data_IF_723321927918
#
_entry.id   IF_723321927918
#
_cell.length_a   1.000
_cell.length_b   1.000
_cell.length_c   1.000
_cell.angle_alpha   90.00
_cell.angle_beta   90.00
_cell.angle_gamma   90.00
#
_symmetry.space_group_name_H-M   'P 1'
#
loop_
_entity.id
_entity.type
_entity.pdbx_description
1 polymer ?
#
# COMPACT_ATOMS: atom_id res chain seq x y z
N UNK A 1 -10.42 8.07 -9.50
CA UNK A 1 -10.36 7.99 -10.40
C UNK A 1 -9.04 7.19 -10.78
N UNK A 2 -9.17 6.62 -11.78
CA UNK A 2 -8.17 6.24 -12.29
C UNK A 2 -7.00 7.39 -12.83
N UNK A 3 -5.72 7.79 -12.55
CA UNK A 3 -4.91 8.51 -13.31
C UNK A 3 -4.05 8.04 -13.86
N UNK A 4 -4.07 8.62 -15.15
CA UNK A 4 -3.25 8.20 -16.71
C UNK A 4 -1.59 8.19 -16.60
N UNK A 5 -0.78 7.23 -16.64
CA UNK A 5 0.32 7.61 -16.43
C UNK A 5 0.97 9.11 -16.94
N UNK A 6 0.76 9.16 -18.31
CA UNK A 6 0.97 10.53 -18.86
C UNK A 6 0.32 11.76 -17.95
N UNK A 7 -0.22 11.65 -16.91
CA UNK A 7 -1.11 12.79 -15.84
C UNK A 7 -0.53 12.74 -14.61
N UNK A 8 0.29 11.77 -14.49
CA UNK A 8 1.02 11.89 -13.15
C UNK A 8 1.82 12.59 -12.81
N UNK A 9 3.10 12.96 -13.89
CA UNK A 9 4.13 13.89 -13.66
C UNK A 9 3.61 15.33 -12.73
N UNK A 10 2.57 15.92 -13.62
CA UNK A 10 2.30 17.57 -12.33
C UNK A 10 1.66 16.92 -11.33
N UNK A 11 1.47 15.83 -10.96
CA UNK A 11 0.68 15.19 -9.74
C UNK A 11 2.29 14.82 -8.62
N UNK A 12 2.91 14.29 -9.13
CA UNK A 12 3.97 13.55 -7.64
C UNK A 12 4.63 14.28 -6.81
N UNK A 13 4.81 15.60 -6.90
CA UNK A 13 4.70 16.40 -5.99
C UNK A 13 3.84 16.40 -4.38
N UNK A 14 2.38 16.80 -5.30
CA UNK A 14 1.14 16.29 -4.43
C UNK A 14 0.91 14.62 -3.79
N UNK A 15 1.01 13.70 -4.50
CA UNK A 15 1.19 12.44 -4.18
C UNK A 15 2.79 12.20 -2.53
N UNK A 16 3.56 12.94 -3.22
CA UNK A 16 4.96 12.47 -2.07
C UNK A 16 3.89 13.02 -0.83
N UNK A 17 3.82 14.44 -0.76
CA UNK A 17 3.06 15.39 0.54
C UNK A 17 2.10 14.92 1.01
N UNK A 18 0.86 14.04 0.24
CA UNK A 18 -0.53 12.95 0.72
C UNK A 18 0.57 12.22 1.91
N UNK A 19 1.86 11.07 0.57
CA UNK A 19 2.14 9.80 1.67
C UNK A 19 2.81 10.35 2.66
N UNK A 20 3.76 11.21 2.36
CA UNK A 20 4.86 11.96 3.58
C UNK A 20 3.38 12.16 5.12
N UNK A 21 2.52 12.69 4.86
CA UNK A 21 1.90 13.18 5.79
C UNK A 21 0.99 12.51 6.40
N UNK A 22 0.39 10.90 5.62
CA UNK A 22 -0.07 9.92 6.24
C UNK A 22 0.66 8.50 6.72
N UNK A 23 1.86 8.52 6.18
CA UNK A 23 3.22 7.06 6.32
C UNK A 23 3.67 8.29 7.82
N UNK A 24 3.54 9.51 8.44
CA UNK A 24 4.17 9.71 9.16
C UNK A 24 3.53 9.39 10.45
N UNK A 25 2.28 9.16 10.27
CA UNK A 25 1.14 8.88 11.54
C UNK A 25 1.35 7.49 11.69
N UNK A 26 0.39 6.82 13.06
CA UNK A 26 0.91 5.48 13.21
C UNK A 26 -0.34 4.86 11.92
N UNK A 27 0.24 3.34 11.51
CA UNK A 27 1.21 2.24 12.66
C UNK A 27 2.28 2.94 12.06
N UNK A 28 2.87 3.01 10.77
CA UNK A 28 3.63 3.44 10.01
C UNK A 28 4.99 4.21 10.66
N UNK A 29 4.70 5.11 11.73
CA UNK A 29 5.66 6.32 11.96
C UNK A 29 6.84 7.15 11.06
N UNK A 30 6.44 6.94 9.76
CA UNK A 30 7.72 6.98 8.81
C UNK A 30 8.49 8.24 8.75
N UNK A 31 9.37 8.40 9.37
CA UNK A 31 10.49 9.78 8.82
C UNK A 31 10.73 9.11 7.36
N UNK A 32 10.13 9.40 6.38
CA UNK A 32 10.64 9.74 5.08
C UNK A 32 11.71 10.59 4.79
N UNK A 33 12.11 10.92 3.59
CA UNK A 33 12.69 11.99 2.69
C UNK A 33 12.24 12.13 1.46
N UNK A 34 12.21 13.41 1.07
CA UNK A 34 11.90 13.09 -0.86
C UNK A 34 12.51 12.21 -1.56
N UNK A 35 13.97 12.15 -1.83
CA UNK A 35 14.62 11.76 -2.52
C UNK A 35 14.27 10.43 -2.70
N UNK A 36 13.76 9.39 -2.07
CA UNK A 36 13.28 8.21 -1.90
C UNK A 36 12.09 8.31 -2.28
N UNK A 37 11.10 8.89 -1.99
CA UNK A 37 9.75 9.25 -2.53
C UNK A 37 9.47 9.64 -3.57
N UNK A 38 10.24 10.44 -4.45
CA UNK A 38 10.63 10.32 -5.65
C UNK A 38 11.10 8.70 -6.62
N UNK A 39 12.14 8.82 -5.89
CA UNK A 39 12.84 6.90 -6.57
C UNK A 39 11.34 6.21 -6.78
N UNK A 40 10.80 5.94 -5.89
CA UNK A 40 9.38 5.02 -5.23
C UNK A 40 8.18 5.34 -6.41
N UNK A 41 8.00 6.99 -6.72
CA UNK A 41 7.17 7.15 -7.64
C UNK A 41 7.24 7.16 -9.06
N UNK A 42 8.40 7.02 -9.40
CA UNK A 42 8.71 6.88 -10.88
C UNK A 42 8.64 5.74 -11.83
N UNK A 43 8.51 4.26 -10.40
CA UNK A 43 7.85 3.32 -10.97
C UNK A 43 6.57 3.37 -11.57
N UNK A 44 5.59 4.05 -11.16
CA UNK A 44 4.51 4.09 -11.47
C UNK A 44 4.35 5.05 -13.00
N UNK A 45 5.29 5.42 -13.42
CA UNK A 45 5.35 6.45 -14.37
C UNK A 45 5.84 5.91 -15.62
N UNK A 46 6.59 4.56 -15.27
CA UNK A 46 7.10 3.78 -16.36
C UNK A 46 6.15 2.39 -16.39
N UNK A 47 5.79 1.73 -15.91
CA UNK A 47 5.29 0.45 -15.98
C UNK A 47 3.69 0.15 -16.30
N UNK A 48 3.53 -0.50 -17.28
CA UNK A 48 2.10 -0.47 -18.02
C UNK A 48 1.16 -1.10 -17.70
N UNK A 49 1.68 -2.09 -16.59
CA UNK A 49 0.96 -2.74 -15.38
C UNK A 49 1.01 -2.34 -14.22
N UNK A 50 1.41 -1.04 -13.87
CA UNK A 50 1.36 -0.26 -12.54
C UNK A 50 0.14 0.67 -12.71
N UNK A 51 -0.71 0.67 -11.65
CA UNK A 51 -2.39 1.75 -11.33
C UNK A 51 -1.99 2.73 -10.21
N UNK A 52 -2.35 3.69 -10.89
CA UNK A 52 -2.71 5.08 -9.68
C UNK A 52 -3.87 5.15 -9.36
N UNK A 53 -4.55 5.34 -8.77
CA UNK A 53 -6.26 5.59 -8.18
C UNK A 53 -5.99 7.16 -7.28
N UNK A 54 -6.56 8.35 -7.68
CA UNK A 54 -6.49 9.16 -7.24
C UNK A 54 -8.11 9.48 -6.47
N UNK A 55 -7.93 10.12 -5.27
CA UNK A 55 -9.36 10.53 -4.86
C UNK A 55 -8.94 12.10 -4.78
N UNK A 56 -10.20 12.72 -4.95
CA UNK A 56 -10.38 14.74 -5.32
C UNK A 56 -11.57 14.87 -4.16
N UNK A 57 -11.13 16.25 -4.26
CA UNK A 57 -12.15 17.03 -3.63
C UNK A 57 -11.99 17.98 -4.52
N UNK A 58 -13.01 18.02 -5.82
CA UNK A 58 -12.86 19.23 -6.24
C UNK A 58 -11.66 18.95 -7.75
N UNK A 59 -10.79 20.16 -7.27
CA UNK A 59 -9.54 19.55 -8.25
C UNK A 59 -8.52 18.98 -7.57
N UNK A 60 -8.28 18.83 -6.19
CA UNK A 60 -7.62 18.94 -4.82
C UNK A 60 -7.51 17.89 -4.68
N UNK A 61 -5.93 16.86 -5.68
CA UNK A 61 -5.74 15.37 -5.04
C UNK A 61 -5.99 15.28 -3.32
N UNK A 62 -6.81 14.29 -2.83
CA UNK A 62 -6.67 14.35 -1.51
C UNK A 62 -5.95 13.02 -1.18
N UNK A 63 -6.36 12.11 -1.28
CA UNK A 63 -5.69 10.61 -1.66
C UNK A 63 -5.05 9.57 -2.92
N UNK A 64 -4.25 8.77 -2.41
CA UNK A 64 -4.10 7.61 -3.56
C UNK A 64 -3.85 6.12 -3.13
N UNK A 65 -4.27 5.58 -4.19
CA UNK A 65 -3.83 3.71 -3.76
C UNK A 65 -3.21 3.62 -5.04
N UNK A 66 -2.25 2.82 -4.94
CA UNK A 66 -1.55 2.30 -6.25
C UNK A 66 -1.11 0.57 -6.30
N UNK A 67 -1.34 0.39 -7.57
CA UNK A 67 -1.00 -1.08 -7.59
C UNK A 67 0.25 -1.55 -8.61
N UNK A 68 0.94 -2.61 -8.48
CA UNK A 68 1.93 -2.93 -9.50
C UNK A 68 2.16 -4.31 -9.55
N UNK A 69 2.96 -4.80 -10.62
CA UNK A 69 2.98 -6.19 -10.54
C UNK A 69 3.56 -6.88 -9.15
N UNK A 70 3.59 -7.86 -8.79
CA UNK A 70 4.19 -8.44 -7.59
C UNK A 70 5.62 -8.77 -8.15
N UNK A 71 6.49 -9.00 -9.12
CA UNK A 71 7.77 -9.27 -9.82
C UNK A 71 8.55 -7.98 -9.55
N UNK A 72 8.26 -6.81 -9.76
CA UNK A 72 8.81 -5.68 -9.57
C UNK A 72 9.12 -5.18 -8.28
N UNK A 73 8.60 -5.46 -6.95
CA UNK A 73 8.71 -5.65 -5.71
C UNK A 73 10.21 -6.06 -5.26
N UNK A 74 10.89 -6.14 -3.68
CA UNK A 74 11.79 -6.56 -3.86
C UNK A 74 11.57 -7.97 -3.27
N UNK A 75 12.47 -8.83 -4.15
CA UNK A 75 12.70 -10.21 -3.67
C UNK A 75 12.65 -10.90 -2.66
N UNK A 76 12.42 -10.04 -1.12
CA UNK A 76 12.25 -10.45 -0.37
C UNK A 76 10.49 -10.70 0.17
N UNK A 77 9.88 -10.28 -0.48
CA UNK A 77 8.20 -10.40 -0.49
C UNK A 77 7.62 -11.89 -0.56
N UNK A 78 8.44 -12.11 -1.94
CA UNK A 78 8.12 -13.34 -2.33
C UNK A 78 8.45 -14.94 -1.38
N UNK A 79 9.41 -14.40 -1.16
CA UNK A 79 10.27 -15.20 0.03
C UNK A 79 9.74 -15.70 1.61
N UNK A 80 9.07 -14.76 1.98
CA UNK A 80 7.90 -14.79 2.54
C UNK A 80 6.85 -15.76 2.41
N UNK A 81 6.26 -16.24 1.29
CA UNK A 81 5.21 -16.53 1.30
C UNK A 81 5.43 -18.20 1.48
N UNK A 82 4.89 -18.93 2.62
CA UNK A 82 5.16 -20.18 2.79
C UNK A 82 3.97 -21.05 2.00
N UNK A 83 4.91 -22.53 2.14
CA UNK A 83 3.84 -24.06 2.21
C UNK A 83 3.17 -23.38 0.18
N UNK A 84 1.71 -24.20 0.28
CA UNK A 84 1.17 -24.13 -1.18
C UNK A 84 1.30 -22.65 -1.84
N UNK A 85 1.32 -21.45 -1.12
CA UNK A 85 1.64 -20.12 -1.82
C UNK A 85 2.74 -20.07 -2.85
N UNK A 86 3.56 -20.65 -2.40
CA UNK A 86 4.55 -20.71 -3.37
C UNK A 86 4.76 -21.27 -4.92
N UNK A 87 3.68 -21.85 -4.49
CA UNK A 87 3.44 -22.58 -5.90
C UNK A 87 2.73 -21.52 -7.14
N UNK A 88 1.89 -20.31 -6.06
CA UNK A 88 1.62 -19.69 -7.17
C UNK A 88 2.16 -18.91 -7.84
N UNK A 89 2.37 -18.88 -8.99
CA UNK A 89 3.02 -18.06 -10.32
C UNK A 89 2.52 -16.57 -9.57
N UNK A 90 3.54 -15.82 -9.46
CA UNK A 90 4.07 -14.13 -9.47
C UNK A 90 3.02 -13.74 -10.22
N UNK A 91 3.39 -14.29 -11.68
CA UNK A 91 2.56 -13.16 -12.30
C UNK A 91 1.05 -13.77 -12.23
N UNK A 92 0.45 -14.28 -11.18
CA UNK A 92 -1.16 -14.79 -11.37
C UNK A 92 -1.30 -13.41 -9.81
N UNK A 93 -0.65 -12.49 -9.36
CA UNK A 93 -0.43 -11.68 -8.64
C UNK A 93 -0.24 -10.50 -8.56
N UNK A 94 -1.27 -9.60 -8.19
CA UNK A 94 -1.13 -8.19 -8.58
C UNK A 94 -0.60 -7.18 -6.65
N UNK A 95 0.31 -6.81 -6.73
CA UNK A 95 0.33 -6.05 -5.49
C UNK A 95 -0.32 -4.54 -5.31
N UNK A 96 -1.36 -4.55 -3.85
CA UNK A 96 -1.68 -3.43 -3.67
C UNK A 96 -0.66 -2.60 -2.57
N UNK A 97 -0.12 -1.80 -3.20
CA UNK A 97 1.72 -1.07 -3.00
C UNK A 97 1.49 -0.80 -1.79
N UNK A 98 -0.25 0.97 -1.48
CA UNK A 98 -0.12 1.46 -0.74
C UNK A 98 -1.82 2.17 -0.58
N UNK A 99 -2.67 2.76 0.15
CA UNK A 99 -3.40 3.36 0.03
C UNK A 99 -3.39 4.68 1.31
N UNK A 100 -3.27 5.70 0.94
CA UNK A 100 -3.31 6.91 1.71
C UNK A 100 -4.34 7.65 1.42
N UNK A 101 -4.87 8.52 2.53
CA UNK A 101 -5.61 9.14 2.30
C UNK A 101 -6.07 10.18 3.97
N UNK A 102 -5.81 11.43 3.24
CA UNK A 102 -5.96 12.40 4.30
C UNK A 102 -6.92 12.11 5.28
N UNK A 103 -6.27 12.29 6.78
CA UNK A 103 -7.71 11.81 7.95
C UNK A 103 -9.03 12.50 7.47
N UNK A 104 -9.20 13.75 7.07
CA UNK A 104 -10.47 14.46 7.05
C UNK A 104 -11.31 14.22 6.11
N UNK A 105 -10.63 13.27 5.29
CA UNK A 105 -11.26 12.54 4.09
C UNK A 105 -12.08 11.13 4.02
N UNK A 106 -11.51 10.63 5.33
CA UNK A 106 -11.76 8.99 5.98
C UNK A 106 -12.99 9.08 5.98
N UNK A 107 -13.88 7.95 6.00
CA UNK A 107 -15.33 7.25 6.44
C UNK A 107 -16.22 7.50 4.77
N UNK A 108 -15.73 8.39 3.96
CA UNK A 108 -16.83 8.97 2.96
C UNK A 108 -16.60 7.80 1.83
N UNK A 109 -15.82 6.56 2.17
CA UNK A 109 -15.69 5.64 1.07
C UNK A 109 -15.03 5.36 -0.01
N UNK A 110 -14.17 6.32 0.20
CA UNK A 110 -12.53 6.31 -0.88
C UNK A 110 -12.07 4.84 -0.79
N UNK A 111 -11.98 4.63 0.56
CA UNK A 111 -10.90 3.38 0.48
C UNK A 111 -11.44 2.26 -0.30
N UNK A 112 -12.78 2.12 0.38
CA UNK A 112 -13.49 0.78 -0.59
C UNK A 112 -12.93 1.20 -1.89
N UNK A 113 -13.65 2.37 -2.51
CA UNK A 113 -13.38 2.20 -4.20
C UNK A 113 -11.92 2.25 -4.28
N UNK A 114 -11.04 2.60 -3.76
CA UNK A 114 -9.45 1.92 -4.08
C UNK A 114 -9.48 0.78 -4.10
N UNK A 115 -10.26 -0.16 -3.05
CA UNK A 115 -9.82 -1.50 -3.41
C UNK A 115 -10.90 -1.58 -4.51
N UNK A 116 -11.50 -1.77 -4.68
CA UNK A 116 -12.13 -2.11 -5.94
C UNK A 116 -11.89 -1.54 -7.47
N UNK A 117 -11.49 -0.59 -7.42
CA UNK A 117 -10.61 0.06 -8.88
C UNK A 117 -9.35 -1.12 -9.13
N UNK A 118 -8.48 -1.67 -7.98
CA UNK A 118 -7.40 -2.23 -7.98
C UNK A 118 -7.71 -3.39 -8.38
N UNK A 119 -8.59 -4.23 -7.66
CA UNK A 119 -8.99 -5.51 -7.94
C UNK A 119 -10.03 -5.55 -9.37
N UNK A 120 -10.57 -4.61 -9.92
CA UNK A 120 -11.05 -4.49 -11.39
C UNK A 120 -9.87 -4.52 -12.01
N UNK A 121 -9.03 -3.41 -12.03
CA UNK A 121 -7.53 -3.56 -12.72
C UNK A 121 -6.63 -5.14 -12.42
N UNK A 122 -6.57 -5.95 -11.53
CA UNK A 122 -5.76 -6.87 -11.48
C UNK A 122 -7.05 -8.15 -12.52
N UNK A 123 -8.04 -7.96 -12.47
CA UNK A 123 -8.88 -8.51 -13.41
C UNK A 123 -8.84 -8.61 -15.33
N UNK A 124 -8.56 -7.06 -15.17
CA UNK A 124 -8.43 -6.47 -16.41
C UNK A 124 -7.00 -7.09 -17.20
N UNK A 125 -5.94 -7.07 -16.52
CA UNK A 125 -4.84 -7.66 -16.64
C UNK A 125 -4.18 -9.35 -16.38
N UNK A 126 -5.79 -9.89 -16.20
CA UNK A 126 -5.56 -11.28 -15.86
C UNK A 126 -5.44 -12.00 -14.74
N UNK A 127 -4.62 -11.23 -13.83
CA UNK A 127 -4.32 -11.32 -12.43
C UNK A 127 -5.60 -12.14 -11.39
N UNK A 128 -5.11 -12.86 -11.03
CA UNK A 128 -6.33 -14.02 -10.04
C UNK A 128 -6.07 -13.75 -8.39
N UNK A 129 -4.90 -13.18 -8.31
CA UNK A 129 -4.81 -12.62 -6.64
C UNK A 129 -4.52 -11.40 -6.56
N UNK A 130 -4.85 -10.64 -5.73
CA UNK A 130 -4.55 -9.36 -4.85
C UNK A 130 -4.27 -9.12 -3.73
N UNK A 131 -3.14 -9.26 -3.24
CA UNK A 131 -2.38 -9.01 -2.17
C UNK A 131 -1.53 -7.57 -1.97
N UNK A 132 -1.16 -7.09 -0.63
CA UNK A 132 -0.73 -6.11 0.31
C UNK A 132 0.24 -6.71 1.57
N UNK A 133 0.97 -6.07 2.29
CA UNK A 133 1.20 -6.04 3.13
C UNK A 133 1.60 -5.47 4.08
N UNK A 134 1.03 -5.41 4.92
CA UNK A 134 0.35 -4.27 6.38
C UNK A 134 1.23 -4.59 7.78
N UNK A 135 1.87 -3.11 8.09
CA UNK A 135 3.02 -3.14 9.23
C UNK A 135 2.04 -3.33 10.13
N UNK A 136 2.62 -4.65 11.01
CA UNK A 136 2.48 -5.20 12.43
C UNK A 136 3.02 -4.42 13.47
N UNK A 137 2.80 -3.95 14.76
CA UNK A 137 2.70 -3.09 15.92
C UNK A 137 2.23 -3.82 17.01
N UNK A 138 2.93 -3.59 18.09
CA UNK A 138 2.69 -3.97 19.59
C UNK A 138 1.61 -3.40 19.90
N UNK A 139 0.24 -4.03 20.73
CA UNK A 139 -0.64 -3.42 20.27
C UNK A 139 -0.65 -2.68 21.40
N UNK A 140 0.11 -2.36 22.31
CA UNK A 140 0.37 -1.90 23.84
C UNK A 140 1.68 -0.53 23.58
N UNK A 141 1.72 -0.67 22.33
CA UNK A 141 2.87 0.70 21.73
C UNK A 141 2.40 1.85 22.32
N UNK A 142 3.54 2.95 23.72
CA UNK A 142 2.56 4.07 23.54
C UNK A 142 2.59 5.06 23.13
N UNK A 143 2.40 4.94 21.44
CA UNK A 143 2.81 5.55 20.25
C UNK A 143 1.09 5.67 19.96
N UNK A 144 0.89 4.46 20.23
CA UNK A 144 -0.65 4.36 19.38
C UNK A 144 -2.17 5.36 19.71
N UNK A 145 -2.32 5.88 19.03
CA UNK A 145 -3.57 6.98 19.24
C UNK A 145 -4.43 6.66 20.25
N UNK A 146 -5.11 6.97 21.01
CA UNK A 146 -6.37 6.31 21.58
C UNK A 146 -7.14 6.61 20.56
N UNK A 147 -8.42 5.58 20.45
CA UNK A 147 -9.26 5.64 19.70
C UNK A 147 -8.65 5.16 18.22
N UNK A 148 -7.79 4.67 18.29
CA UNK A 148 -6.97 4.18 16.48
C UNK A 148 -7.88 2.84 16.60
N UNK A 149 -8.27 3.08 15.29
CA UNK A 149 -9.25 1.90 14.63
C UNK A 149 -8.56 1.12 13.59
N UNK A 150 -8.60 -0.01 14.16
CA UNK A 150 -7.31 -1.49 13.39
C UNK A 150 -8.31 -1.29 11.81
N UNK A 151 -7.39 -1.78 10.92
CA UNK A 151 -8.03 -1.97 9.88
C UNK A 151 -8.23 -3.41 9.66
N UNK A 152 -7.54 -4.38 10.18
CA UNK A 152 -8.11 -5.80 10.02
C UNK A 152 -9.38 -6.32 9.96
N UNK A 153 -10.21 -5.98 10.81
CA UNK A 153 -11.58 -6.24 10.47
C UNK A 153 -12.31 -5.91 9.01
N UNK A 154 -11.67 -4.64 8.41
CA UNK A 154 -12.25 -4.39 7.17
C UNK A 154 -11.81 -4.95 6.35
N UNK A 155 -10.78 -5.37 5.97
CA UNK A 155 -9.77 -6.23 5.26
C UNK A 155 -10.26 -7.29 4.96
N UNK A 156 -11.11 -8.17 6.32
CA UNK A 156 -11.48 -9.56 6.51
C UNK A 156 -12.96 -9.29 5.39
N UNK A 157 -14.01 -7.67 5.60
CA UNK A 157 -14.89 -7.47 5.25
C UNK A 157 -14.80 -7.44 3.70
N UNK A 158 -13.53 -7.11 3.55
CA UNK A 158 -13.32 -6.81 2.00
C UNK A 158 -12.93 -8.36 0.86
N UNK A 159 -12.97 -9.51 1.91
CA UNK A 159 -12.38 -10.91 1.74
C UNK A 159 -10.95 -11.09 1.85
N UNK A 160 -9.94 -10.18 2.03
CA UNK A 160 -8.85 -10.48 2.47
C UNK A 160 -8.74 -11.45 3.95
N UNK A 161 -7.73 -12.52 3.31
CA UNK A 161 -7.29 -12.97 4.58
C UNK A 161 -5.44 -12.77 4.71
N UNK A 162 -5.34 -13.09 6.25
CA UNK A 162 -3.42 -13.11 6.03
C UNK A 162 -3.21 -14.42 5.71
N UNK A 163 -2.11 -14.21 5.07
CA UNK A 163 -1.37 -16.32 4.78
C UNK A 163 -0.48 -16.03 6.36
N UNK A 164 -1.21 -17.29 6.87
CA UNK A 164 -0.39 -17.56 7.77
C UNK A 164 1.24 -17.85 7.84
N UNK A 165 1.96 -16.74 8.53
CA UNK A 165 3.56 -16.91 8.89
C UNK A 165 4.24 -16.23 7.79
N UNK A 166 3.36 -15.30 6.92
CA UNK A 166 4.07 -14.91 5.67
C UNK A 166 4.08 -13.36 6.35
N UNK A 167 5.22 -13.00 6.98
CA UNK A 167 6.14 -11.96 7.57
C UNK A 167 7.22 -11.37 6.89
N UNK A 168 7.18 -10.56 5.86
CA UNK A 168 8.29 -9.56 5.42
C UNK A 168 8.55 -8.74 5.90
N UNK A 169 9.78 -8.54 6.21
CA UNK A 169 10.49 -7.35 6.86
C UNK A 169 10.78 -6.14 5.09
N UNK A 170 10.85 -4.79 6.00
CA UNK A 170 11.07 -3.56 5.08
C UNK A 170 11.70 -3.01 6.28
N UNK A 171 12.93 -1.83 5.75
CA UNK A 171 13.71 -1.24 6.92
C UNK A 171 13.29 0.50 6.70
N UNK A 172 12.81 1.25 7.41
CA UNK A 172 12.57 2.78 7.46
C UNK A 172 12.92 3.00 9.01
N UNK A 173 13.24 4.21 8.93
CA UNK A 173 13.51 5.48 9.77
C UNK A 173 11.96 5.28 10.62
N UNK A 174 11.86 5.38 11.80
CA UNK A 174 10.95 6.18 12.35
C UNK A 174 10.95 7.12 13.00
N UNK A 175 10.07 8.20 13.09
CA UNK A 175 10.11 9.63 13.74
C UNK A 175 10.73 9.76 15.21
N UNK A 176 11.89 10.20 15.63
CA UNK A 176 12.15 9.88 17.00
C UNK A 176 12.94 9.29 17.14
N UNK A 177 14.06 8.32 16.13
CA UNK A 177 14.79 7.55 16.39
C UNK A 177 16.25 8.31 14.78
N UNK A 178 17.26 7.57 15.63
CA UNK A 178 18.14 8.08 14.91
C UNK A 178 18.49 7.23 13.29
N UNK A 179 18.07 6.21 13.51
CA UNK A 179 18.30 5.03 12.39
C UNK A 179 17.25 4.42 11.67
N UNK A 180 17.26 3.73 10.62
CA UNK A 180 16.08 2.72 10.12
C UNK A 180 16.32 1.71 10.88
N UNK A 181 15.22 0.73 10.82
CA UNK A 181 15.43 -0.49 11.80
C UNK A 181 14.19 -1.35 10.58
N UNK A 182 14.64 -2.77 11.32
CA UNK A 182 13.77 -3.51 10.91
C UNK A 182 12.08 -3.32 11.42
N UNK A 183 10.96 -3.40 10.32
CA UNK A 183 9.62 -3.48 10.57
C UNK A 183 9.07 -5.20 10.12
N UNK A 184 8.08 -5.54 10.72
CA UNK A 184 7.76 -6.91 10.42
C UNK A 184 6.16 -5.86 9.60
N UNK A 185 5.95 -7.18 8.24
CA UNK A 185 4.80 -6.39 7.64
C UNK A 185 3.67 -8.47 7.19
N UNK A 186 2.88 -8.27 7.70
CA UNK A 186 1.99 -9.12 7.48
C UNK A 186 1.57 -9.45 6.11
N UNK A 187 1.95 -10.08 4.99
CA UNK A 187 1.01 -10.49 3.95
C UNK A 187 -0.09 -10.63 3.53
N UNK A 188 -1.34 -10.07 3.55
CA UNK A 188 -2.75 -10.26 3.14
C UNK A 188 -3.03 -10.37 2.24
N UNK A 189 -3.96 -11.50 1.38
CA UNK A 189 -4.17 -12.11 -0.02
C UNK A 189 -5.27 -12.57 0.08
N UNK A 190 -6.63 -12.10 -1.29
CA UNK A 190 -7.60 -12.36 -2.08
C UNK A 190 -7.80 -12.73 -3.21
N UNK A 191 -8.16 -14.19 -3.39
CA UNK A 191 -8.58 -14.69 -4.52
C UNK A 191 -9.68 -13.84 -5.16
N UNK A 192 -9.69 -13.36 -6.67
CA UNK A 192 -10.68 -12.29 -7.40
C UNK A 192 -11.90 -13.67 -8.08
#
# INVERSE_FOLDING_TARGET
MRIAQKDLAPLLSRITDIRMAVFSSWPYLYDGNLDDEHKYLQHFTHDPESLVVGAFDGEALVGISTASRWETHPENLLSYLPGDWRAVPVTDILYLAESVLYEAYRGFGAGRAFFREREAFALEIGRRYVAFAAVVRDPNDPRRPIGYRDLVPWWRRLGYAPIPNALCEMEWKDHGRDKAHTHHLQVWMKEL
#
